data_IF_420492277370
#
_entry.id   IF_420492277370
#
_cell.length_a   1.000
_cell.length_b   1.000
_cell.length_c   1.000
_cell.angle_alpha   90.00
_cell.angle_beta   90.00
_cell.angle_gamma   90.00
#
_symmetry.space_group_name_H-M   'P 1'
#
loop_
_entity.id
_entity.type
_entity.pdbx_description
1 polymer ?
#
# COMPACT_ATOMS: atom_id res chain seq x y z
N UNK A 1 -26.53 -5.00 -4.63
CA UNK A 1 -25.82 -5.63 -5.80
C UNK A 1 -24.58 -6.70 -4.93
N UNK A 2 -24.54 -7.98 -4.71
CA UNK A 2 -23.44 -8.65 -4.12
C UNK A 2 -22.49 -8.29 -4.40
N UNK A 3 -21.23 -7.64 -4.48
CA UNK A 3 -19.92 -7.54 -4.49
C UNK A 3 -19.47 -9.06 -4.10
N UNK A 4 -18.81 -9.61 -4.84
CA UNK A 4 -18.55 -11.11 -4.68
C UNK A 4 -16.94 -10.77 -3.87
N UNK A 5 -16.67 -11.41 -2.63
CA UNK A 5 -15.35 -11.55 -1.77
C UNK A 5 -14.50 -11.36 -2.07
N UNK A 6 -13.99 -12.37 -3.40
CA UNK A 6 -13.31 -12.40 -4.86
C UNK A 6 -12.91 -10.88 -5.36
N UNK A 7 -14.06 -10.24 -6.09
CA UNK A 7 -13.89 -8.84 -6.39
C UNK A 7 -13.34 -7.89 -5.20
N UNK A 8 -13.73 -7.68 -3.94
CA UNK A 8 -13.01 -6.46 -3.16
C UNK A 8 -12.10 -7.18 -2.61
N UNK A 9 -11.48 -8.49 -2.74
CA UNK A 9 -10.08 -9.09 -2.47
C UNK A 9 -9.05 -8.40 -3.54
N UNK A 10 -9.83 -8.59 -5.11
CA UNK A 10 -8.80 -8.34 -5.96
C UNK A 10 -8.80 -6.95 -6.24
N UNK A 11 -9.52 -5.67 -6.16
CA UNK A 11 -9.97 -4.59 -6.18
C UNK A 11 -8.77 -4.09 -4.80
N UNK A 12 -8.77 -4.72 -3.61
CA UNK A 12 -7.35 -4.31 -2.22
C UNK A 12 -6.38 -4.79 -3.18
N UNK A 13 -5.79 -5.47 -3.77
CA UNK A 13 -4.98 -6.09 -3.93
C UNK A 13 -4.28 -5.05 -5.92
N UNK A 14 -4.92 -4.81 -5.98
CA UNK A 14 -4.76 -3.82 -6.79
C UNK A 14 -4.55 -2.26 -6.51
N UNK A 15 -4.77 -1.67 -5.52
CA UNK A 15 -5.19 -0.57 -4.73
C UNK A 15 -3.50 -0.28 -4.04
N UNK A 16 -3.35 -1.69 -3.44
CA UNK A 16 -1.81 -1.72 -2.65
C UNK A 16 -0.65 -1.73 -3.81
N UNK A 17 -0.95 -2.53 -5.19
CA UNK A 17 0.03 -2.70 -5.80
C UNK A 17 0.20 -1.29 -6.95
N UNK A 18 -0.37 -0.52 -7.05
CA UNK A 18 -0.63 1.11 -7.01
C UNK A 18 0.61 1.94 -6.38
N UNK A 19 0.36 1.48 -4.73
CA UNK A 19 0.77 2.32 -3.55
C UNK A 19 2.20 1.37 -3.65
N UNK A 20 2.18 0.78 -3.95
CA UNK A 20 3.91 -0.14 -3.99
C UNK A 20 4.75 0.26 -5.39
N UNK A 21 4.11 0.73 -6.07
CA UNK A 21 4.91 1.08 -7.60
C UNK A 21 5.32 2.47 -7.39
N UNK A 22 4.39 3.62 -6.89
CA UNK A 22 5.35 4.93 -6.48
C UNK A 22 6.69 4.50 -5.87
N UNK A 23 6.98 3.57 -4.93
CA UNK A 23 8.01 2.90 -4.19
C UNK A 23 8.93 3.02 -5.08
N UNK A 24 8.82 2.23 -6.31
CA UNK A 24 10.01 1.94 -7.35
C UNK A 24 10.62 3.21 -7.73
N UNK A 25 9.75 4.48 -8.03
CA UNK A 25 9.84 5.64 -8.40
C UNK A 25 10.58 6.30 -7.77
N UNK A 26 10.67 6.58 -6.25
CA UNK A 26 11.02 7.07 -5.31
C UNK A 26 12.62 6.05 -5.50
N UNK A 27 13.95 7.59 -5.58
CA UNK A 27 15.22 6.88 -6.21
C UNK A 27 16.09 6.89 -5.30
N UNK A 28 16.13 6.62 -3.43
CA UNK A 28 16.08 6.31 -2.33
C UNK A 28 15.75 6.49 -1.11
N UNK A 29 15.94 4.70 -1.26
CA UNK A 29 14.91 4.07 0.12
C UNK A 29 16.00 2.58 0.50
N UNK A 30 16.75 3.34 1.16
CA UNK A 30 17.66 1.99 1.84
C UNK A 30 17.16 2.46 3.17
N UNK A 31 16.62 3.17 3.85
CA UNK A 31 15.46 3.68 5.05
C UNK A 31 14.19 4.32 4.73
N UNK A 32 13.29 3.17 4.81
CA UNK A 32 11.88 3.52 5.02
C UNK A 32 11.19 4.82 6.24
N UNK A 33 12.27 5.55 6.56
CA UNK A 33 12.18 7.08 7.19
C UNK A 33 11.79 7.69 7.23
N UNK A 34 10.22 8.54 7.47
CA UNK A 34 10.25 9.85 6.53
C UNK A 34 9.31 9.49 5.32
N UNK A 35 9.87 8.26 4.76
CA UNK A 35 9.02 7.91 3.09
C UNK A 35 7.82 7.89 3.19
N UNK A 36 6.99 7.18 4.34
CA UNK A 36 5.53 6.78 4.47
C UNK A 36 4.93 8.12 4.29
N UNK A 37 5.57 9.07 5.23
CA UNK A 37 5.06 10.74 5.35
C UNK A 37 4.42 11.57 4.07
N UNK A 38 5.85 11.28 3.53
CA UNK A 38 6.11 11.84 1.95
C UNK A 38 5.11 11.47 1.00
N UNK A 39 5.08 10.22 0.92
CA UNK A 39 4.11 9.16 0.33
C UNK A 39 2.87 9.17 0.82
N UNK A 40 2.10 9.58 1.92
CA UNK A 40 1.13 9.65 2.55
C UNK A 40 0.51 10.98 1.95
N UNK A 41 1.25 12.28 1.85
CA UNK A 41 1.05 13.52 1.31
C UNK A 41 0.73 13.15 -0.16
N UNK A 42 1.39 13.09 -0.57
CA UNK A 42 1.15 12.72 -2.40
C UNK A 42 0.16 12.03 -2.67
N UNK A 43 -0.20 10.82 -2.03
CA UNK A 43 -1.08 10.27 -2.36
C UNK A 43 -2.61 10.79 -2.08
N UNK A 44 -2.65 11.66 -1.36
CA UNK A 44 -3.80 12.79 -0.75
C UNK A 44 -3.54 13.85 -2.13
N UNK A 45 -2.71 14.31 -2.59
CA UNK A 45 -2.59 14.96 -3.06
C UNK A 45 -3.15 14.68 -4.36
N UNK A 46 -2.42 13.44 -5.32
CA UNK A 46 -2.56 12.77 -6.77
C UNK A 46 -3.70 11.80 -6.70
N UNK A 47 -4.55 11.90 -5.47
CA UNK A 47 -6.26 10.74 -5.93
C UNK A 47 -7.42 11.74 -5.47
N UNK A 48 -8.26 11.16 -5.87
CA UNK A 48 -9.77 11.40 -5.56
C UNK A 48 -10.19 10.60 -4.30
N UNK A 49 -10.94 11.08 -3.69
CA UNK A 49 -11.70 11.12 -2.50
C UNK A 49 -12.30 9.26 -2.71
N UNK A 50 -12.91 8.98 -3.95
CA UNK A 50 -12.97 7.21 -3.56
C UNK A 50 -11.55 6.34 -3.80
N UNK A 51 -10.85 7.40 -4.46
CA UNK A 51 -9.18 6.19 -4.96
C UNK A 51 -9.03 6.45 -3.18
N UNK A 52 -8.44 7.55 -2.41
CA UNK A 52 -8.25 7.48 -1.34
C UNK A 52 -9.32 6.03 0.06
N UNK A 53 -10.74 6.11 -0.35
CA UNK A 53 -11.21 5.46 0.20
C UNK A 53 -10.44 3.42 -0.32
N UNK A 54 -10.52 3.19 -0.98
CA UNK A 54 -9.87 2.17 -1.77
C UNK A 54 -8.41 1.93 -0.98
N UNK A 55 -7.73 3.08 -1.42
CA UNK A 55 -6.38 2.84 -0.75
C UNK A 55 -6.29 2.60 1.04
N UNK A 56 -7.44 3.16 1.46
CA UNK A 56 -7.45 3.30 2.93
C UNK A 56 -8.09 1.61 3.54
N UNK A 57 -8.72 1.84 2.54
CA UNK A 57 -9.64 -0.23 3.01
C UNK A 57 -8.20 -1.17 2.40
N UNK A 58 -7.69 -0.66 1.30
CA UNK A 58 -6.51 -1.90 0.76
C UNK A 58 -4.95 -1.72 1.61
N UNK A 59 -4.66 -0.85 2.41
CA UNK A 59 -3.97 -0.81 3.93
C UNK A 59 -4.33 -1.18 5.23
N UNK A 60 -5.89 -0.92 5.63
CA UNK A 60 -6.28 -1.60 6.78
C UNK A 60 -6.75 -3.06 6.72
N UNK A 61 -6.56 -3.88 5.34
CA UNK A 61 -6.67 -5.25 4.56
C UNK A 61 -5.19 -5.78 4.91
N UNK A 62 -4.12 -5.19 4.99
CA UNK A 62 -2.80 -5.47 4.71
C UNK A 62 -2.04 -5.51 5.68
N UNK A 63 -2.32 -4.31 6.98
CA UNK A 63 -1.64 -4.37 8.34
C UNK A 63 -2.46 -5.57 9.20
N UNK A 64 -3.54 -6.28 8.63
CA UNK A 64 -3.98 -7.36 9.09
C UNK A 64 -3.73 -8.95 8.81
N UNK A 65 -2.24 -8.96 7.76
CA UNK A 65 -1.82 -10.15 6.84
C UNK A 65 -0.07 -9.67 6.75
N UNK A 66 0.69 -10.17 8.00
CA UNK A 66 1.87 -9.82 8.08
C UNK A 66 2.29 -11.02 6.89
N UNK A 67 2.12 -12.09 6.81
CA UNK A 67 2.04 -13.27 5.88
C UNK A 67 1.84 -13.10 4.78
N UNK A 68 1.24 -12.28 3.83
CA UNK A 68 1.09 -12.24 2.54
C UNK A 68 2.52 -11.98 1.48
N UNK A 69 2.52 -12.49 0.72
CA UNK A 69 3.86 -12.86 -0.23
C UNK A 69 3.24 -11.09 -1.22
N UNK A 70 3.38 -10.06 -0.55
CA UNK A 70 3.39 -8.64 -1.10
C UNK A 70 4.39 -8.39 -1.99
N UNK A 71 5.87 -9.77 -2.26
CA UNK A 71 6.73 -9.61 -3.62
C UNK A 71 5.76 -10.09 -4.64
N UNK A 72 4.74 -10.63 -4.61
CA UNK A 72 4.12 -11.24 -5.90
C UNK A 72 3.20 -10.21 -6.61
N UNK A 73 3.33 -8.88 -5.72
CA UNK A 73 2.38 -7.92 -6.25
C UNK A 73 3.46 -6.81 -6.77
N UNK A 74 4.83 -6.91 -6.57
CA UNK A 74 5.57 -6.48 -7.51
C UNK A 74 6.84 -7.04 -7.33
N UNK A 75 7.68 -8.31 -8.16
CA UNK A 75 8.30 -8.72 -8.29
C UNK A 75 9.61 -8.37 -8.38
N UNK A 76 9.64 -7.73 -9.36
CA UNK A 76 10.86 -6.84 -9.31
C UNK A 76 11.45 -5.74 -7.76
N UNK A 77 10.74 -5.26 -7.28
CA UNK A 77 10.70 -4.50 -5.79
C UNK A 77 12.50 -4.99 -5.35
N UNK A 78 13.58 -4.89 -5.02
CA UNK A 78 14.64 -5.50 -4.16
C UNK A 78 14.42 -5.33 -2.77
N UNK A 79 13.27 -5.47 -2.34
CA UNK A 79 12.68 -5.81 -0.83
C UNK A 79 11.83 -7.01 -0.79
N UNK A 80 11.96 -7.29 0.60
CA UNK A 80 11.22 -8.68 0.86
C UNK A 80 9.95 -8.62 1.50
N UNK A 81 9.02 -9.40 1.18
CA UNK A 81 7.56 -8.93 1.65
C UNK A 81 7.29 -8.59 3.10
N UNK A 82 8.59 -8.90 3.93
CA UNK A 82 8.45 -8.38 5.27
C UNK A 82 8.60 -6.81 5.20
N UNK A 83 10.03 -6.50 4.79
CA UNK A 83 9.93 -4.80 4.62
C UNK A 83 8.67 -4.47 3.53
N UNK A 84 7.83 -4.92 2.83
CA UNK A 84 7.08 -4.24 1.74
C UNK A 84 5.95 -4.47 3.01
N UNK A 85 5.57 -4.94 4.00
CA UNK A 85 4.75 -5.27 5.00
C UNK A 85 5.04 -4.07 5.97
N UNK A 86 6.34 -3.62 6.73
CA UNK A 86 6.58 -3.17 7.65
C UNK A 86 6.34 -1.33 6.94
N UNK A 87 6.55 -1.32 5.62
CA UNK A 87 6.32 -0.16 4.95
C UNK A 87 4.91 0.41 4.42
N UNK A 88 4.05 -0.62 4.46
CA UNK A 88 2.50 -0.34 4.07
C UNK A 88 1.86 -0.25 5.54
N UNK A 89 2.74 -0.75 6.86
CA UNK A 89 1.89 -0.50 8.31
C UNK A 89 2.42 1.15 8.67
N UNK A 90 3.58 1.58 7.90
CA UNK A 90 3.52 2.73 8.14
C UNK A 90 2.95 4.02 7.81
N UNK A 91 2.79 3.46 6.61
CA UNK A 91 1.47 4.14 5.30
C UNK A 91 0.53 4.06 6.07
N UNK A 92 0.13 2.94 6.13
CA UNK A 92 -1.28 2.84 6.67
C UNK A 92 -1.48 4.21 7.96
N UNK A 93 -0.65 4.10 8.87
CA UNK A 93 -0.68 4.81 10.11
C UNK A 93 -0.57 6.10 9.20
N UNK A 94 0.24 6.58 8.79
CA UNK A 94 0.34 8.37 8.07
C UNK A 94 -0.60 8.67 7.67
N UNK A 95 -1.42 7.57 7.03
CA UNK A 95 -2.66 7.84 6.36
C UNK A 95 -3.98 8.40 7.32
N UNK A 96 -3.26 7.31 8.45
CA UNK A 96 -4.77 7.58 9.49
C UNK A 96 -5.41 6.50 9.62
N UNK A 97 -5.23 5.24 9.38
CA UNK A 97 -5.83 3.75 9.18
C UNK A 97 -5.48 2.68 10.04
N UNK A 98 -4.58 3.05 10.75
CA UNK A 98 -4.51 1.90 11.46
C UNK A 98 -3.64 2.65 12.84
#
# INVERSE_FOLDING_TARGET
>A
MMHSRAESDLGRVQSLRLVLYRILFTHEVTDFAGLAQTQASLIRADHDDETLERIAAALAWATNRPNFDYKSLLPYLPHSSARLYDYLCKLARALGVA
#
